data_IF_031219958626
#
_entry.id   IF_031219958626
#
_cell.length_a   1.000
_cell.length_b   1.000
_cell.length_c   1.000
_cell.angle_alpha   90.00
_cell.angle_beta   90.00
_cell.angle_gamma   90.00
#
_symmetry.space_group_name_H-M   'P 1'
#
loop_
_entity.id
_entity.type
_entity.pdbx_description
1 polymer ?
#
# COMPACT_ATOMS: atom_id res chain seq x y z
N UNK A 1 39.49 46.58 -17.88
CA UNK A 1 39.90 45.34 -17.75
C UNK A 1 40.00 44.48 -16.35
N UNK A 2 39.37 45.46 -15.11
CA UNK A 2 39.43 44.95 -14.21
C UNK A 2 38.31 44.70 -13.65
N UNK A 3 36.98 45.64 -14.02
CA UNK A 3 35.54 44.94 -13.90
C UNK A 3 34.79 43.89 -14.80
N UNK A 4 35.24 43.17 -15.69
CA UNK A 4 34.95 42.46 -16.30
C UNK A 4 35.01 40.84 -15.60
N UNK A 5 36.24 40.58 -15.18
CA UNK A 5 36.65 39.43 -14.37
C UNK A 5 36.44 39.08 -12.88
N UNK A 6 35.79 40.14 -12.04
CA UNK A 6 34.71 40.06 -11.03
C UNK A 6 33.88 39.80 -11.35
N UNK A 7 32.82 39.78 -12.92
CA UNK A 7 31.51 39.97 -13.08
C UNK A 7 31.61 38.41 -13.67
N UNK A 8 31.84 37.69 -14.26
CA UNK A 8 32.80 36.41 -14.64
C UNK A 8 32.71 35.46 -13.16
N UNK A 9 33.91 35.87 -12.40
CA UNK A 9 33.95 34.85 -10.91
C UNK A 9 32.69 34.98 -10.29
N UNK A 10 31.81 36.34 -10.34
CA UNK A 10 30.97 36.00 -9.44
C UNK A 10 29.86 35.19 -9.96
N UNK A 11 29.78 35.01 -11.32
CA UNK A 11 28.38 33.95 -12.14
C UNK A 11 29.24 32.48 -12.17
N UNK A 12 30.05 32.70 -11.96
CA UNK A 12 30.87 30.86 -11.76
C UNK A 12 30.23 30.41 -10.36
N UNK A 13 30.63 31.18 -9.46
CA UNK A 13 30.61 30.80 -8.33
C UNK A 13 28.97 30.64 -7.50
N UNK A 14 28.08 31.54 -8.41
CA UNK A 14 26.39 31.34 -8.45
C UNK A 14 26.27 30.17 -8.77
N UNK A 15 26.82 29.91 -10.59
CA UNK A 15 26.51 28.36 -11.02
C UNK A 15 26.87 27.39 -10.11
N UNK A 16 28.37 27.32 -9.32
CA UNK A 16 28.92 26.30 -8.98
C UNK A 16 27.49 26.01 -7.43
N UNK A 17 27.55 26.92 -6.88
CA UNK A 17 26.08 27.33 -5.52
C UNK A 17 25.04 26.45 -6.22
N UNK A 18 24.56 26.73 -7.45
CA UNK A 18 23.09 26.45 -7.93
C UNK A 18 23.04 24.85 -8.19
N UNK A 19 24.49 24.18 -8.78
CA UNK A 19 24.76 22.72 -9.50
C UNK A 19 25.18 22.32 -7.94
N UNK A 20 26.02 22.86 -7.17
CA UNK A 20 25.89 21.89 -5.80
C UNK A 20 24.47 21.78 -4.99
N UNK A 21 23.54 22.57 -5.34
CA UNK A 21 22.32 22.35 -4.67
C UNK A 21 21.18 21.65 -5.47
N UNK A 22 21.10 20.72 -6.57
CA UNK A 22 20.99 20.06 -7.26
C UNK A 22 21.13 18.43 -7.10
N UNK A 23 22.45 18.34 -6.59
CA UNK A 23 23.44 17.36 -6.31
C UNK A 23 22.87 16.22 -4.92
N UNK A 24 21.65 16.78 -3.99
CA UNK A 24 21.48 16.20 -2.45
C UNK A 24 20.67 14.80 -2.37
N UNK A 25 20.33 14.55 -3.29
CA UNK A 25 19.87 13.49 -3.13
C UNK A 25 19.82 12.14 -4.41
N UNK A 26 21.23 11.82 -4.27
CA UNK A 26 21.51 10.79 -5.23
C UNK A 26 21.40 9.29 -4.90
N UNK A 27 20.80 9.35 -3.36
CA UNK A 27 20.07 8.01 -3.01
C UNK A 27 19.41 7.26 -3.26
N UNK A 28 18.69 5.97 -2.86
CA UNK A 28 17.48 5.60 -2.59
C UNK A 28 16.51 6.31 -2.06
N UNK A 29 15.17 6.55 -2.44
CA UNK A 29 13.95 6.95 -1.38
C UNK A 29 13.86 5.76 0.16
N UNK A 30 14.04 6.45 0.99
CA UNK A 30 13.72 5.83 2.53
C UNK A 30 12.60 5.70 2.83
N UNK A 31 11.75 4.32 2.63
CA UNK A 31 9.98 4.55 2.56
C UNK A 31 9.93 3.20 3.26
N UNK A 32 8.90 3.96 4.24
CA UNK A 32 8.51 2.93 5.65
C UNK A 32 7.15 2.43 4.96
N UNK A 33 6.76 1.15 5.06
CA UNK A 33 5.78 1.11 5.03
C UNK A 33 5.06 0.16 5.69
N UNK A 34 3.85 0.34 6.30
CA UNK A 34 2.99 0.00 7.60
C UNK A 34 2.54 -1.48 7.92
N UNK A 35 3.28 -2.19 8.25
CA UNK A 35 3.17 -3.49 8.43
C UNK A 35 2.68 -3.95 9.99
N UNK A 36 2.18 -2.95 11.14
CA UNK A 36 1.26 -3.36 12.34
C UNK A 36 0.22 -4.19 12.32
N UNK A 37 -0.76 -3.63 13.36
CA UNK A 37 -1.99 -4.01 13.42
C UNK A 37 -3.26 -3.05 12.54
N UNK A 38 -3.69 -3.86 11.96
CA UNK A 38 -4.96 -2.99 11.19
C UNK A 38 -4.59 -2.88 9.57
N UNK A 39 -3.75 -3.30 8.60
CA UNK A 39 -3.26 -3.35 7.32
C UNK A 39 -3.43 -4.98 7.43
N UNK A 40 -4.71 -5.17 5.85
CA UNK A 40 -4.80 -6.17 5.45
C UNK A 40 -5.52 -5.90 3.70
N UNK A 41 -5.48 -7.41 3.79
CA UNK A 41 -5.73 -7.30 1.96
C UNK A 41 -4.78 -8.26 0.71
N UNK A 42 -5.01 -8.01 -0.22
CA UNK A 42 -3.83 -8.48 -1.30
C UNK A 42 -2.83 -7.24 -1.61
N UNK A 43 -3.27 -5.53 -1.17
CA UNK A 43 -2.75 -4.85 -1.31
C UNK A 43 -2.00 -3.99 -0.45
N UNK A 44 -2.30 -5.19 0.95
CA UNK A 44 -0.41 -5.35 1.89
C UNK A 44 0.59 -5.77 1.18
N UNK A 45 0.35 -6.90 0.73
CA UNK A 45 1.20 -7.62 -0.01
C UNK A 45 1.70 -7.10 -0.57
N UNK A 46 1.07 -6.50 -1.74
CA UNK A 46 1.86 -6.04 -2.98
C UNK A 46 2.58 -5.11 -2.34
N UNK A 47 2.45 -4.32 -1.60
CA UNK A 47 2.61 -2.54 -0.83
C UNK A 47 3.73 -2.80 -0.42
N UNK A 48 4.49 -4.39 0.06
CA UNK A 48 5.72 -4.80 0.77
C UNK A 48 6.47 -5.32 -0.56
N UNK A 49 5.84 -5.56 -1.55
CA UNK A 49 6.64 -6.51 -3.10
C UNK A 49 7.00 -5.48 -4.12
N UNK A 50 6.23 -4.68 -3.84
CA UNK A 50 6.40 -3.17 -4.96
C UNK A 50 7.37 -2.38 -4.16
N UNK A 51 7.88 -1.82 -2.71
CA UNK A 51 8.75 -1.28 -2.29
C UNK A 51 9.96 -2.00 -2.48
N UNK A 52 9.86 -3.33 -2.18
CA UNK A 52 11.49 -4.06 -2.11
C UNK A 52 11.94 -4.56 -2.95
N UNK A 53 11.21 -4.69 -4.47
CA UNK A 53 11.63 -4.83 -5.87
C UNK A 53 12.19 -3.66 -6.48
N UNK A 54 11.47 -2.22 -5.85
CA UNK A 54 12.20 -1.50 -6.43
C UNK A 54 13.28 -0.93 -6.46
N UNK A 55 14.30 -0.71 -7.47
CA UNK A 55 15.68 -0.33 -6.96
C UNK A 55 15.97 1.07 -6.63
N UNK A 56 15.17 2.37 -6.90
CA UNK A 56 15.01 3.71 -6.03
C UNK A 56 14.58 3.91 -4.76
N UNK A 57 14.33 2.42 -4.07
CA UNK A 57 13.74 2.19 -2.84
C UNK A 57 14.33 1.61 -1.95
N UNK A 58 14.44 2.29 -0.31
CA UNK A 58 14.78 1.22 0.65
C UNK A 58 13.74 0.68 1.57
N UNK A 59 12.95 -0.66 1.74
CA UNK A 59 11.82 -0.75 2.85
C UNK A 59 12.51 -0.99 3.82
N UNK A 60 11.18 -0.02 4.44
CA UNK A 60 11.56 -0.21 6.58
C UNK A 60 9.89 -0.61 6.45
N UNK A 61 9.81 -1.88 7.54
CA UNK A 61 8.71 -2.19 7.35
C UNK A 61 8.27 -2.05 9.14
N UNK A 62 7.26 -0.80 9.42
CA UNK A 62 7.24 0.02 10.50
C UNK A 62 6.17 -0.87 10.78
N UNK A 63 5.62 -1.02 12.26
CA UNK A 63 4.60 -0.78 13.04
C UNK A 63 4.16 -0.03 14.44
N UNK A 64 3.28 0.23 14.85
CA UNK A 64 2.73 1.12 16.07
C UNK A 64 3.98 1.62 16.99
N UNK A 65 4.38 0.28 17.48
CA UNK A 65 5.37 0.71 18.32
C UNK A 65 6.94 1.40 17.95
N UNK A 66 7.38 0.71 16.48
CA UNK A 66 8.20 1.50 16.05
C UNK A 66 7.89 2.97 15.78
N UNK A 67 7.19 3.06 14.87
CA UNK A 67 6.48 4.79 14.80
C UNK A 67 6.48 5.42 16.47
N UNK A 68 6.15 5.16 17.46
CA UNK A 68 6.31 5.66 18.92
C UNK A 68 7.89 5.57 19.61
N UNK A 69 8.34 4.66 18.81
CA UNK A 69 9.74 4.70 18.92
C UNK A 69 11.19 5.42 18.50
N UNK A 70 10.15 6.02 17.48
CA UNK A 70 11.09 7.32 16.20
C UNK A 70 11.90 6.77 15.57
N UNK A 71 10.76 5.54 14.49
CA UNK A 71 11.40 4.82 13.13
C UNK A 71 10.75 6.04 12.01
N UNK A 72 9.86 6.85 12.38
CA UNK A 72 9.65 7.71 11.05
C UNK A 72 11.02 8.58 10.70
N UNK A 73 11.86 9.05 11.75
CA UNK A 73 13.19 9.84 11.44
C UNK A 73 14.57 9.63 10.70
N UNK A 74 13.88 8.20 10.26
CA UNK A 74 14.39 7.62 9.29
C UNK A 74 14.26 7.20 8.15
N UNK A 75 12.86 7.29 7.42
CA UNK A 75 12.69 7.66 6.39
C UNK A 75 12.05 9.14 6.01
N UNK A 76 11.93 8.97 4.24
CA UNK A 76 11.01 10.04 3.62
C UNK A 76 10.07 10.33 3.47
N UNK A 77 9.22 8.51 3.21
CA UNK A 77 8.09 8.47 2.86
C UNK A 77 7.22 7.64 3.65
N UNK A 78 6.37 7.73 4.54
CA UNK A 78 5.29 6.66 4.74
C UNK A 78 4.37 6.20 3.75
N UNK A 79 4.10 4.72 3.38
CA UNK A 79 3.48 4.06 2.41
C UNK A 79 2.10 3.39 3.95
N UNK A 80 0.71 3.95 3.91
CA UNK A 80 0.13 4.07 4.38
C UNK A 80 -0.98 2.52 3.80
N UNK A 81 -0.63 1.36 3.72
CA UNK A 81 -2.19 0.30 3.21
C UNK A 81 -3.42 0.15 3.51
N UNK A 82 -3.99 -0.68 2.64
CA UNK A 82 -5.43 -0.61 3.02
C UNK A 82 -5.75 -1.81 4.41
N UNK A 83 -6.93 -1.55 4.51
CA UNK A 83 -7.53 -2.29 5.76
C UNK A 83 -8.39 -1.70 6.63
N UNK A 84 -8.45 -1.62 8.16
CA UNK A 84 -8.75 -0.93 9.10
C UNK A 84 -8.45 0.23 9.60
N UNK A 85 -8.63 1.39 9.29
CA UNK A 85 -8.64 2.47 9.90
C UNK A 85 -8.80 2.30 11.31
N UNK A 86 -9.24 2.41 11.96
CA UNK A 86 -9.57 2.64 13.80
C UNK A 86 -8.60 1.41 14.28
N UNK A 87 -7.90 -0.26 13.79
CA UNK A 87 -6.80 -0.51 14.26
C UNK A 87 -5.88 0.12 13.97
N UNK A 88 -5.44 0.23 13.11
CA UNK A 88 -4.38 1.31 12.51
C UNK A 88 -4.31 2.25 13.16
N UNK A 89 -4.98 3.04 13.56
CA UNK A 89 -4.99 4.25 14.72
C UNK A 89 -5.13 3.72 16.37
N UNK A 90 -5.59 2.63 16.60
CA UNK A 90 -5.40 2.10 18.00
C UNK A 90 -3.76 1.26 17.81
N UNK A 91 -3.34 0.77 17.23
CA UNK A 91 -1.87 0.37 17.17
C UNK A 91 -0.74 1.37 17.23
N UNK A 92 -1.03 2.85 16.57
CA UNK A 92 -0.32 3.91 16.53
C UNK A 92 -0.53 4.48 18.04
N UNK A 93 -1.39 4.49 18.64
CA UNK A 93 -1.84 5.14 20.08
C UNK A 93 -1.79 6.73 19.74
N UNK A 94 -2.80 7.62 20.66
CA UNK A 94 -2.25 8.91 20.42
C UNK A 94 -1.05 9.77 20.18
N UNK A 95 0.11 9.03 21.01
CA UNK A 95 1.69 9.18 20.68
C UNK A 95 1.92 8.83 19.24
N UNK A 96 1.70 7.64 18.47
CA UNK A 96 2.17 7.72 17.27
C UNK A 96 1.56 7.94 16.60
N UNK A 97 0.09 8.50 16.95
CA UNK A 97 -0.80 9.38 15.81
C UNK A 97 -0.21 10.90 16.14
N UNK A 98 0.40 11.14 16.69
CA UNK A 98 1.43 12.79 16.80
C UNK A 98 2.26 12.70 15.92
N UNK A 99 3.00 11.53 16.25
CA UNK A 99 4.45 11.41 15.47
C UNK A 99 4.47 11.62 13.88
N UNK A 100 3.15 10.82 13.71
CA UNK A 100 2.99 10.64 12.16
C UNK A 100 2.43 12.07 11.47
N UNK A 101 1.41 12.50 12.32
CA UNK A 101 1.17 14.37 12.18
C UNK A 101 2.15 15.32 11.76
N UNK A 102 3.16 15.34 12.31
CA UNK A 102 4.72 15.71 12.93
C UNK A 102 5.41 15.52 11.78
N UNK A 103 5.70 14.40 11.95
CA UNK A 103 6.49 13.44 10.33
C UNK A 103 5.96 14.36 9.01
N UNK A 104 4.61 14.28 8.74
CA UNK A 104 4.06 14.85 7.65
C UNK A 104 4.25 16.65 7.59
N UNK A 105 3.94 17.33 8.61
CA UNK A 105 4.03 18.69 9.15
C UNK A 105 5.21 18.80 9.02
N UNK A 106 6.66 18.11 8.84
CA UNK A 106 7.51 18.49 9.03
C UNK A 106 8.22 18.51 7.43
N UNK A 107 7.59 17.69 6.47
CA UNK A 107 8.43 17.70 5.44
C UNK A 107 8.13 16.11 4.88
N UNK A 108 7.83 15.03 6.03
CA UNK A 108 7.56 13.78 5.41
C UNK A 108 6.50 13.29 4.34
N UNK A 109 6.74 12.74 3.89
CA UNK A 109 6.04 12.36 2.25
C UNK A 109 5.25 11.01 2.92
N UNK A 110 3.75 11.07 2.57
CA UNK A 110 2.80 9.91 3.01
C UNK A 110 2.09 9.95 1.65
N UNK A 111 1.74 8.26 0.96
CA UNK A 111 0.83 7.73 0.06
C UNK A 111 -0.51 6.63 1.13
N UNK A 112 -1.35 7.21 1.06
CA UNK A 112 -2.30 6.16 1.95
C UNK A 112 -3.73 5.27 0.83
N UNK A 113 -3.48 4.20 0.72
CA UNK A 113 -4.55 3.90 0.14
C UNK A 113 -5.77 3.14 0.65
N UNK A 114 -6.75 3.52 0.91
CA UNK A 114 -8.56 2.92 1.28
C UNK A 114 -8.18 3.09 2.92
N UNK A 115 -8.17 2.13 3.39
CA UNK A 115 -7.61 2.63 5.05
C UNK A 115 -6.80 3.49 5.87
N UNK A 116 -5.50 3.71 4.26
CA UNK A 116 -4.18 4.97 5.05
C UNK A 116 -5.49 6.36 4.52
N UNK A 117 -6.22 6.30 3.58
CA UNK A 117 -6.86 7.38 3.32
C UNK A 117 -7.44 7.94 4.38
N UNK A 118 -8.27 6.61 4.57
CA UNK A 118 -9.16 7.16 6.30
C UNK A 118 -8.67 7.49 7.02
N UNK A 119 -7.29 7.29 7.21
CA UNK A 119 -6.34 7.68 8.45
C UNK A 119 -6.01 8.97 8.40
N UNK A 120 -6.01 9.97 7.12
CA UNK A 120 -5.98 11.03 6.99
C UNK A 120 -7.04 12.05 7.19
N UNK A 121 -8.38 11.60 7.10
CA UNK A 121 -9.52 12.38 7.06
C UNK A 121 -9.36 12.77 8.33
N UNK A 122 -10.68 14.32 8.68
CA UNK A 122 -10.91 15.01 9.92
C UNK A 122 -11.74 13.40 11.02
N UNK A 123 -11.24 13.64 11.82
CA UNK A 123 -11.60 13.23 13.26
C UNK A 123 -12.81 13.88 14.24
N UNK A 124 -14.45 13.28 13.84
CA UNK A 124 -15.14 14.11 14.42
C UNK A 124 -15.57 13.37 16.03
N UNK A 125 -16.59 13.71 16.67
CA UNK A 125 -17.05 12.89 18.18
C UNK A 125 -17.91 11.72 16.87
N UNK A 126 -18.29 11.59 15.60
CA UNK A 126 -19.21 10.66 15.26
C UNK A 126 -17.92 9.69 14.54
N UNK A 127 -16.97 10.34 14.09
CA UNK A 127 -15.72 9.82 12.90
C UNK A 127 -14.82 9.77 13.68
N UNK A 128 -14.19 8.12 14.85
CA UNK A 128 -12.81 8.59 14.98
C UNK A 128 -11.99 7.28 14.80
N UNK A 129 -12.10 7.73 13.28
CA UNK A 129 -11.19 7.29 12.35
C UNK A 129 -10.23 7.38 11.70
N UNK A 130 -10.30 9.07 11.41
CA UNK A 130 -8.88 9.90 11.14
C UNK A 130 -8.42 10.33 12.21
N UNK A 131 -7.18 10.89 11.97
CA UNK A 131 -6.25 11.93 12.48
C UNK A 131 -5.98 13.25 12.27
N UNK A 132 -7.26 13.82 11.70
CA UNK A 132 -7.47 15.01 11.12
C UNK A 132 -5.89 15.99 10.27
N UNK A 133 -6.26 15.06 9.21
CA UNK A 133 -4.67 15.95 8.47
C UNK A 133 -5.18 16.57 6.76
N UNK A 134 -6.36 15.91 7.00
CA UNK A 134 -7.38 15.99 5.45
C UNK A 134 -8.32 16.81 5.93
N UNK A 135 -9.19 17.83 5.39
CA UNK A 135 -10.36 18.58 5.57
C UNK A 135 -11.58 17.28 4.67
N UNK A 136 -11.08 16.46 5.05
CA UNK A 136 -12.82 15.68 4.35
C UNK A 136 -12.96 14.70 5.46
N UNK A 137 -14.36 14.55 5.33
CA UNK A 137 -15.26 13.42 5.83
C UNK A 137 -15.77 12.26 5.37
N UNK A 138 -16.54 10.84 5.81
CA UNK A 138 -16.36 9.94 4.61
C UNK A 138 -17.90 10.03 4.84
N UNK A 139 -18.50 8.99 3.88
CA UNK A 139 -20.12 9.09 4.19
C UNK A 139 -20.35 7.94 4.08
N UNK A 140 -19.81 6.85 3.75
CA UNK A 140 -19.84 5.70 3.83
C UNK A 140 -18.58 4.62 2.77
N UNK A 141 -18.68 3.22 2.47
CA UNK A 141 -18.36 2.18 1.63
C UNK A 141 -18.86 1.37 1.49
N UNK A 142 -18.87 1.08 -0.14
CA UNK A 142 -20.02 -0.17 -0.59
C UNK A 142 -18.66 -0.80 -1.60
N UNK A 143 -19.07 -2.34 -1.33
CA UNK A 143 -18.70 -3.66 -1.89
C UNK A 143 -17.29 -3.49 -2.19
N UNK A 144 -17.25 -4.57 -3.06
CA UNK A 144 -15.72 -4.60 -4.13
C UNK A 144 -16.23 -4.76 -5.20
N UNK A 145 -15.08 -4.22 -6.61
CA UNK A 145 -15.62 -4.14 -7.66
C UNK A 145 -14.51 -3.29 -8.20
N UNK A 146 -14.78 -2.89 -9.74
CA UNK A 146 -13.56 -2.22 -10.55
C UNK A 146 -14.47 -1.23 -10.74
N UNK A 147 -13.89 -0.27 -10.25
CA UNK A 147 -14.51 0.96 -10.07
C UNK A 147 -14.15 2.19 -10.89
N UNK A 148 -14.22 2.72 -12.00
CA UNK A 148 -14.18 3.53 -13.09
C UNK A 148 -13.85 4.84 -11.89
N UNK A 149 -12.48 5.55 -11.83
CA UNK A 149 -12.30 7.19 -11.10
C UNK A 149 -11.59 8.02 -12.33
N UNK A 150 -12.76 8.91 -12.30
CA UNK A 150 -12.06 10.32 -13.39
C UNK A 150 -11.05 11.06 -12.87
N UNK A 151 -9.80 11.43 -13.40
CA UNK A 151 -8.90 11.80 -13.05
C UNK A 151 -8.66 13.38 -13.76
N UNK A 152 -8.86 14.26 -13.28
CA UNK A 152 -8.86 15.79 -13.43
C UNK A 152 -7.56 16.16 -13.95
N UNK A 153 -8.01 17.25 -14.70
CA UNK A 153 -6.40 18.29 -14.94
C UNK A 153 -5.46 18.34 -14.18
N UNK A 154 -5.65 18.57 -12.90
CA UNK A 154 -4.65 18.93 -11.95
C UNK A 154 -4.36 17.48 -11.31
N UNK A 155 -4.68 16.53 -10.71
CA UNK A 155 -4.10 15.16 -10.39
C UNK A 155 -3.47 14.72 -10.95
N UNK A 156 -3.92 14.81 -12.89
CA UNK A 156 -2.81 13.98 -13.91
C UNK A 156 -1.84 14.92 -14.14
N UNK A 157 -1.65 16.25 -13.89
CA UNK A 157 -0.61 16.98 -13.91
C UNK A 157 0.51 16.81 -12.24
N UNK A 158 -0.17 16.79 -11.52
CA UNK A 158 0.60 16.14 -10.31
C UNK A 158 1.29 14.78 -10.45
N UNK A 159 0.40 13.88 -10.82
CA UNK A 159 0.95 12.72 -10.88
C UNK A 159 1.94 12.23 -11.87
N UNK A 160 1.73 13.15 -13.11
CA UNK A 160 2.27 13.15 -14.60
C UNK A 160 1.46 12.07 -15.02
N UNK A 161 0.23 11.88 -15.27
CA UNK A 161 -0.28 11.07 -16.32
C UNK A 161 -1.61 11.69 -16.75
N UNK A 162 -1.95 11.10 -18.16
CA UNK A 162 -2.94 11.33 -18.72
C UNK A 162 -4.14 12.02 -17.86
N UNK A 163 -5.01 13.22 -18.24
CA UNK A 163 -5.92 12.94 -17.24
C UNK A 163 -7.07 12.21 -18.02
N UNK A 164 -8.85 11.77 -17.82
CA UNK A 164 -9.68 10.74 -17.83
C UNK A 164 -10.00 9.93 -16.35
N UNK A 165 -10.39 8.74 -17.45
CA UNK A 165 -11.36 7.81 -17.04
C UNK A 165 -10.16 6.44 -16.85
N UNK A 166 -10.25 5.73 -15.40
CA UNK A 166 -9.65 4.50 -14.86
C UNK A 166 -9.93 3.16 -14.35
N UNK A 167 -9.88 2.59 -14.74
CA UNK A 167 -10.46 1.44 -14.02
C UNK A 167 -9.72 0.83 -12.60
N UNK A 168 -9.99 0.70 -11.66
CA UNK A 168 -9.26 0.78 -10.04
C UNK A 168 -9.92 -0.37 -9.30
N UNK A 169 -9.43 -1.23 -8.49
CA UNK A 169 -10.11 -1.67 -7.95
C UNK A 169 -10.43 -1.06 -6.27
N UNK A 170 -11.68 -1.10 -6.45
CA UNK A 170 -12.40 -0.53 -5.07
C UNK A 170 -12.36 -1.76 -4.26
N UNK A 171 -12.15 -1.87 -2.70
CA UNK A 171 -12.94 -2.88 -1.48
C UNK A 171 -13.18 -1.93 -0.20
N UNK A 172 -14.26 -1.31 -0.08
CA UNK A 172 -14.66 -0.81 1.10
C UNK A 172 -14.28 0.47 1.18
N UNK A 173 -13.57 0.72 0.25
CA UNK A 173 -12.45 2.31 0.42
C UNK A 173 -13.88 3.12 1.48
N UNK A 174 -13.13 5.08 1.37
CA UNK A 174 -13.88 5.52 1.76
C UNK A 174 -14.97 6.32 0.85
N UNK A 175 -16.12 6.77 0.81
CA UNK A 175 -16.61 8.00 -0.41
C UNK A 175 -16.51 9.07 0.36
N UNK A 176 -15.36 9.67 -0.08
CA UNK A 176 -14.89 11.20 0.19
C UNK A 176 -15.94 12.44 0.06
N UNK A 177 -16.54 12.82 1.31
CA UNK A 177 -16.49 14.92 1.01
C UNK A 177 -15.56 15.88 1.46
N UNK A 178 -16.12 17.08 1.19
CA UNK A 178 -14.49 17.91 1.82
C UNK A 178 -15.97 18.38 2.91
N UNK A 179 -15.13 18.30 4.14
CA UNK A 179 -15.68 19.13 5.54
C UNK A 179 -15.47 20.67 5.05
N UNK A 180 -16.04 21.54 6.16
CA UNK A 180 -16.02 23.39 6.07
C UNK A 180 -14.96 23.62 7.02
N UNK A 181 -14.33 22.40 7.55
CA UNK A 181 -13.11 23.10 9.01
C UNK A 181 -12.06 23.17 8.64
N UNK A 182 -11.74 24.15 8.82
CA UNK A 182 -10.10 24.50 8.15
C UNK A 182 -9.21 24.03 9.41
N UNK A 183 -8.34 23.02 8.83
CA UNK A 183 -6.89 21.99 9.26
C UNK A 183 -6.11 23.42 9.08
N UNK A 184 -5.14 23.56 10.13
CA UNK A 184 -4.26 24.77 10.29
C UNK A 184 -2.85 23.88 9.68
N UNK A 185 -2.28 24.44 7.97
CA UNK A 185 -1.18 24.01 7.51
C UNK A 185 -1.86 23.04 6.51
N UNK A 186 -3.12 22.63 6.51
CA UNK A 186 -3.96 21.78 5.27
C UNK A 186 -4.06 22.67 3.96
N UNK A 187 -3.91 21.79 2.92
CA UNK A 187 -3.82 22.80 1.36
C UNK A 187 -4.25 21.43 0.55
N UNK A 188 -5.42 21.03 0.54
CA UNK A 188 -5.66 19.76 -0.34
C UNK A 188 -7.05 20.35 -0.99
N UNK A 189 -6.42 19.12 -2.49
CA UNK A 189 -8.02 19.31 -3.70
C UNK A 189 -8.33 17.78 -4.05
N UNK A 190 -9.55 17.85 -4.98
CA UNK A 190 -9.89 16.57 -5.24
C UNK A 190 -8.85 16.60 -6.91
N UNK A 191 -8.23 15.37 -6.74
CA UNK A 191 -7.70 15.22 -8.22
C UNK A 191 -8.67 14.15 -9.09
N UNK A 192 -9.27 13.03 -8.17
CA UNK A 192 -10.35 12.00 -8.70
C UNK A 192 -11.38 12.01 -8.21
N UNK A 193 -12.21 11.68 -9.43
CA UNK A 193 -13.79 11.36 -8.62
C UNK A 193 -14.29 10.15 -9.01
N UNK A 194 -15.25 9.28 -8.14
CA UNK A 194 -16.05 8.35 -8.56
C UNK A 194 -16.48 8.29 -9.85
N UNK A 195 -16.47 7.98 -11.23
CA UNK A 195 -17.30 8.04 -12.13
C UNK A 195 -18.44 7.11 -12.40
N UNK A 196 -18.91 6.49 -11.87
CA UNK A 196 -20.38 5.60 -11.92
C UNK A 196 -20.34 5.31 -10.39
N UNK A 197 -21.66 5.13 -10.15
CA UNK A 197 -22.75 4.10 -9.17
C UNK A 197 -22.37 3.13 -9.10
N UNK A 198 -21.96 2.14 -8.03
CA UNK A 198 -22.12 0.94 -8.61
C UNK A 198 -23.47 0.11 -7.91
N UNK A 199 -24.08 -0.16 -8.58
CA UNK A 199 -25.40 -1.27 -7.39
C UNK A 199 -25.15 -2.42 -6.80
N UNK A 200 -25.35 -1.74 -5.14
CA UNK A 200 -24.91 -2.38 -4.52
C UNK A 200 -26.64 -2.75 -3.55
N UNK A 201 -27.33 -3.90 -3.67
CA UNK A 201 -28.70 -3.98 -3.33
C UNK A 201 -29.27 -3.44 -1.83
N UNK A 202 -27.68 -3.60 -0.99
CA UNK A 202 -27.51 -3.35 0.62
C UNK A 202 -27.21 -2.40 0.83
N UNK A 203 -27.30 -1.42 -0.30
CA UNK A 203 -26.37 0.12 0.15
C UNK A 203 -27.34 1.36 -1.24
N UNK A 204 -27.75 2.43 -0.17
CA UNK A 204 -28.03 3.61 -1.04
C UNK A 204 -27.35 4.64 -1.28
N UNK A 205 -25.80 3.92 -0.87
CA UNK A 205 -24.47 4.95 -0.78
C UNK A 205 -24.23 5.69 -2.46
N UNK A 206 -24.63 7.03 -3.09
CA UNK A 206 -23.87 6.98 -4.35
C UNK A 206 -22.83 7.50 -4.13
N UNK A 207 -21.88 7.24 -4.86
CA UNK A 207 -20.19 6.98 -5.14
C UNK A 207 -19.95 7.93 -6.08
N UNK A 208 -20.91 8.49 -7.04
CA UNK A 208 -20.51 9.34 -8.91
C UNK A 208 -20.52 10.45 -7.90
N UNK A 209 -19.17 11.03 -8.83
CA UNK A 209 -19.09 12.70 -8.45
C UNK A 209 -18.52 12.91 -7.17
N UNK A 210 -18.38 11.96 -6.08
CA UNK A 210 -18.02 11.39 -4.85
C UNK A 210 -16.23 11.91 -4.97
N UNK A 211 -15.34 12.37 -4.05
CA UNK A 211 -14.38 12.29 -4.17
C UNK A 211 -13.53 10.82 -3.74
N UNK A 212 -12.67 10.31 -4.51
CA UNK A 212 -12.00 9.41 -4.86
C UNK A 212 -10.31 9.35 -4.84
N UNK A 213 -9.93 10.37 -5.28
CA UNK A 213 -8.27 10.79 -5.16
C UNK A 213 -8.01 12.46 -4.38
N UNK A 214 -7.26 12.36 -3.76
CA UNK A 214 -7.16 13.65 -2.76
C UNK A 214 -5.57 13.45 -2.78
N UNK A 215 -4.87 15.01 -3.73
CA UNK A 215 -4.06 15.24 -2.95
C UNK A 215 -3.57 16.63 -2.40
N UNK A 216 -2.45 17.06 -1.58
CA UNK A 216 -2.10 18.02 -1.58
C UNK A 216 -0.94 17.94 -0.21
N UNK A 217 -1.25 18.95 0.81
CA UNK A 217 -0.17 19.34 1.63
C UNK A 217 -0.13 19.44 3.09
N UNK A 218 0.30 19.25 3.84
CA UNK A 218 0.65 19.27 5.38
C UNK A 218 1.64 19.87 5.89
N UNK A 219 1.20 21.36 6.65
CA UNK A 219 2.49 21.81 6.79
C UNK A 219 4.10 21.81 5.18
N UNK A 220 4.90 21.27 5.54
CA UNK A 220 5.89 20.89 4.60
C UNK A 220 5.89 19.82 3.26
N UNK A 221 4.79 18.58 4.11
CA UNK A 221 4.67 17.36 3.69
C UNK A 221 3.43 17.43 2.49
N UNK A 222 3.93 16.51 1.75
CA UNK A 222 3.30 16.32 0.65
C UNK A 222 2.31 14.55 1.29
N UNK A 223 1.28 14.97 0.45
CA UNK A 223 0.11 13.97 0.61
C UNK A 223 -0.80 13.75 -0.19
N UNK A 224 -0.59 11.95 -0.89
CA UNK A 224 -1.42 11.33 -1.65
C UNK A 224 -2.63 10.62 -1.07
N UNK A 225 -3.68 10.28 -1.32
CA UNK A 225 -4.81 9.65 -0.96
C UNK A 225 -5.62 9.19 -1.81
N UNK A 226 -5.49 8.15 -2.07
CA UNK A 226 -6.77 7.37 -2.67
C UNK A 226 -7.67 6.23 -2.17
N UNK A 227 -8.98 6.28 -2.30
CA UNK A 227 -10.03 5.52 -1.72
C UNK A 227 -9.94 3.98 -2.18
N UNK A 228 -9.31 3.61 -3.33
CA UNK A 228 -8.89 2.31 -4.30
C UNK A 228 -7.57 2.01 -4.06
N UNK A 229 -7.54 0.91 -4.82
CA UNK A 229 -6.27 -0.33 -4.54
C UNK A 229 -5.58 -0.03 -5.57
N UNK A 230 -4.97 1.09 -6.19
CA UNK A 230 -4.23 1.02 -7.70
C UNK A 230 -2.95 -0.18 -7.13
N UNK A 231 -2.46 -0.39 -5.97
CA UNK A 231 -1.53 -1.65 -5.94
C UNK A 231 -1.59 -2.90 -6.24
N UNK A 232 -3.12 -2.94 -6.44
CA UNK A 232 -3.55 -4.55 -6.47
C UNK A 232 -3.23 -5.55 -7.89
N UNK A 233 -3.49 -4.09 -9.12
CA UNK A 233 -2.79 -4.77 -10.42
C UNK A 233 -2.10 -3.63 -11.23
N UNK A 234 -1.10 -4.36 -11.77
CA UNK A 234 0.37 -3.89 -12.48
C UNK A 234 -0.23 -2.97 -13.47
N UNK A 235 -1.78 -3.12 -14.12
CA UNK A 235 -2.27 -1.69 -15.20
C UNK A 235 -2.56 -0.98 -14.68
N UNK A 236 -3.11 -0.82 -12.82
CA UNK A 236 -2.81 0.64 -12.11
C UNK A 236 -1.68 0.96 -10.91
N UNK A 237 -0.67 0.22 -11.67
CA UNK A 237 0.95 0.93 -11.10
C UNK A 237 1.48 2.00 -11.07
N UNK A 238 0.50 2.56 -12.46
CA UNK A 238 1.36 4.20 -13.09
C UNK A 238 0.81 4.99 -12.32
N UNK A 239 -0.72 5.06 -11.73
CA UNK A 239 -1.03 5.80 -10.50
C UNK A 239 -0.13 5.88 -9.09
N UNK A 240 0.57 4.71 -9.03
CA UNK A 240 1.60 4.78 -7.88
C UNK A 240 3.11 5.34 -8.11
N UNK A 241 3.53 4.93 -9.15
CA UNK A 241 4.27 5.97 -10.04
C UNK A 241 4.41 7.13 -9.59
N UNK A 242 2.92 7.65 -10.34
CA UNK A 242 2.54 9.08 -9.97
C UNK A 242 2.72 9.52 -8.61
N UNK A 243 1.92 8.85 -7.48
CA UNK A 243 2.50 9.45 -6.34
C UNK A 243 3.39 9.20 -5.81
N UNK A 244 4.24 8.45 -6.09
CA UNK A 244 5.86 8.45 -5.17
C UNK A 244 6.07 9.39 -6.47
N UNK A 245 6.32 10.02 -7.55
CA UNK A 245 6.37 11.48 -7.79
C UNK A 245 6.07 12.46 -7.38
N UNK A 246 4.97 13.14 -7.09
CA UNK A 246 4.25 14.15 -6.50
C UNK A 246 4.78 14.30 -5.18
N UNK A 247 5.11 12.84 -4.16
CA UNK A 247 5.18 12.62 -2.73
C UNK A 247 6.67 12.59 -1.97
N UNK A 248 7.65 12.12 -3.23
CA UNK A 248 9.23 12.08 -3.19
C UNK A 248 9.66 13.28 -4.18
N UNK A 249 9.58 13.58 -4.73
CA UNK A 249 9.60 14.20 -6.07
C UNK A 249 10.56 13.29 -7.00
N UNK A 250 10.50 12.28 -7.01
CA UNK A 250 11.18 11.34 -7.72
C UNK A 250 10.52 10.36 -8.72
N UNK A 251 11.11 9.46 -9.48
CA UNK A 251 10.39 8.76 -10.77
C UNK A 251 11.12 7.52 -9.38
N UNK A 252 9.98 6.36 -9.79
CA UNK A 252 10.39 5.13 -9.16
C UNK A 252 10.04 3.72 -10.27
N UNK A 253 10.84 2.64 -10.39
CA UNK A 253 10.18 1.59 -11.43
C UNK A 253 9.87 0.56 -10.59
N UNK A 254 9.03 0.11 -11.09
CA UNK A 254 7.79 -1.22 -10.42
C UNK A 254 8.65 -2.62 -11.63
N UNK A 255 9.83 -2.81 -11.01
CA UNK A 255 10.17 -4.29 -11.84
C UNK A 255 9.24 -5.07 -12.34
N UNK A 256 8.71 -5.68 -13.33
CA UNK A 256 7.85 -7.00 -13.80
C UNK A 256 8.37 -8.32 -12.85
N UNK A 257 7.12 -8.75 -12.63
CA UNK A 257 7.42 -10.23 -11.85
C UNK A 257 8.76 -11.02 -12.97
N UNK A 258 10.02 -11.25 -12.65
CA UNK A 258 10.56 -12.55 -13.51
C UNK A 258 10.15 -13.83 -13.16
N UNK A 259 9.83 -14.50 -14.49
CA UNK A 259 9.04 -15.66 -14.03
C UNK A 259 10.32 -16.26 -14.48
N UNK A 260 11.15 -16.84 -13.51
CA UNK A 260 12.35 -17.84 -13.74
C UNK A 260 11.82 -19.04 -14.60
N UNK A 261 12.10 -19.70 -15.41
CA UNK A 261 11.82 -20.82 -16.20
C UNK A 261 11.06 -21.78 -15.33
N UNK A 262 11.71 -21.97 -14.41
CA UNK A 262 11.68 -23.02 -13.21
C UNK A 262 11.04 -22.80 -12.01
N UNK A 263 10.37 -21.65 -11.77
CA UNK A 263 9.78 -20.65 -10.49
C UNK A 263 8.86 -21.92 -10.11
N UNK A 264 8.93 -22.19 -8.56
CA UNK A 264 7.88 -22.02 -7.69
C UNK A 264 7.11 -21.55 -7.62
N UNK A 265 5.98 -21.35 -8.58
CA UNK A 265 4.45 -19.82 -7.84
C UNK A 265 3.89 -20.58 -6.42
N UNK A 266 3.82 -19.75 -5.74
CA UNK A 266 3.81 -19.71 -4.38
C UNK A 266 2.50 -19.03 -4.40
N UNK A 267 1.07 -18.91 -3.50
CA UNK A 267 0.05 -18.54 -3.56
C UNK A 267 -0.17 -17.62 -1.99
N UNK A 268 0.43 -16.57 -1.55
CA UNK A 268 0.32 -16.41 -0.03
C UNK A 268 -0.97 -15.71 0.09
N UNK A 269 -1.81 -16.33 0.97
CA UNK A 269 -2.94 -16.24 1.63
C UNK A 269 -3.29 -14.95 2.34
N UNK A 270 -3.56 -13.47 1.45
CA UNK A 270 -3.61 -12.02 2.35
C UNK A 270 -5.11 -11.59 2.75
N UNK A 271 -5.80 -12.48 3.32
CA UNK A 271 -7.20 -11.44 3.85
C UNK A 271 -7.16 -11.41 5.23
N UNK A 272 -6.35 -12.20 5.87
CA UNK A 272 -5.57 -11.86 7.00
C UNK A 272 -5.44 -10.81 7.47
N UNK A 273 -4.91 -10.20 8.78
CA UNK A 273 -4.55 -8.94 9.20
C UNK A 273 -3.13 -9.08 8.92
N UNK A 274 -2.42 -8.34 8.36
CA UNK A 274 -0.49 -8.26 8.63
C UNK A 274 0.04 -7.89 9.78
N UNK A 275 0.67 -8.57 10.39
CA UNK A 275 1.67 -7.87 11.44
C UNK A 275 2.98 -7.81 10.25
N UNK A 276 3.88 -7.50 11.92
CA UNK A 276 5.15 -7.64 11.34
C UNK A 276 5.45 -8.66 10.75
N UNK A 277 5.55 -9.77 11.81
CA UNK A 277 5.76 -11.51 11.00
C UNK A 277 5.43 -11.77 9.46
N UNK A 278 4.15 -11.40 9.00
CA UNK A 278 3.57 -11.69 7.97
C UNK A 278 4.57 -10.90 6.79
N UNK A 279 4.67 -9.49 7.29
CA UNK A 279 5.59 -8.54 6.47
C UNK A 279 6.62 -8.93 5.80
N UNK A 280 7.54 -9.95 6.90
CA UNK A 280 8.78 -9.81 6.90
C UNK A 280 8.48 -11.42 6.09
N UNK A 281 7.88 -11.96 6.20
CA UNK A 281 7.89 -13.73 5.32
C UNK A 281 7.63 -13.22 4.21
N UNK A 282 6.56 -11.88 3.67
CA UNK A 282 6.46 -11.62 2.34
C UNK A 282 7.93 -10.92 1.35
N UNK A 283 8.15 -10.09 2.36
CA UNK A 283 9.29 -9.92 1.41
C UNK A 283 10.11 -10.39 1.50
N UNK A 284 10.82 -12.05 2.41
CA UNK A 284 11.31 -12.82 2.57
C UNK A 284 11.37 -14.01 1.17
N UNK A 285 10.07 -14.13 1.17
CA UNK A 285 9.52 -15.15 0.33
C UNK A 285 9.79 -14.27 -1.63
N UNK A 286 9.42 -13.06 -1.57
CA UNK A 286 9.81 -12.37 -2.76
C UNK A 286 11.27 -11.97 -2.79
N UNK A 287 12.17 -12.08 -2.33
CA UNK A 287 13.85 -12.36 -2.55
C UNK A 287 14.34 -13.81 -2.71
N UNK A 288 13.30 -14.68 -2.59
CA UNK A 288 13.43 -16.00 -2.99
C UNK A 288 13.72 -16.23 -4.56
N UNK A 289 15.42 -16.75 -4.76
CA UNK A 289 15.15 -17.29 -5.86
C UNK A 289 14.27 -18.44 -5.91
N UNK A 290 14.34 -18.40 -7.45
CA UNK A 290 12.91 -19.41 -8.14
C UNK A 290 12.03 -19.45 -7.43
N UNK A 291 11.46 -18.75 -6.59
CA UNK A 291 10.22 -18.20 -6.17
C UNK A 291 9.58 -17.25 -7.03
N UNK A 292 8.19 -17.37 -7.29
CA UNK A 292 7.49 -16.61 -7.65
C UNK A 292 6.07 -16.33 -6.89
N UNK A 293 5.81 -15.09 -6.09
CA UNK A 293 4.98 -14.89 -4.66
C UNK A 293 3.71 -14.20 -5.34
N UNK A 294 2.96 -14.46 -5.21
CA UNK A 294 1.43 -14.37 -6.08
C UNK A 294 0.44 -13.70 -4.51
N UNK A 295 -0.09 -13.00 -4.27
CA UNK A 295 -0.90 -12.60 -2.99
C UNK A 295 -2.68 -12.96 -3.79
N UNK A 296 -3.14 -13.76 -2.74
CA UNK A 296 -4.51 -14.70 -3.08
C UNK A 296 -5.33 -14.35 -2.01
N UNK A 297 -6.67 -13.86 -2.06
CA UNK A 297 -7.54 -13.61 -2.01
C UNK A 297 -9.08 -14.38 -2.75
N UNK A 298 -10.17 -14.17 -2.05
CA UNK A 298 -11.24 -14.76 -2.49
C UNK A 298 -11.78 -14.13 -4.25
N UNK A 299 -11.36 -13.19 -4.36
CA UNK A 299 -11.54 -13.08 -5.68
C UNK A 299 -10.75 -13.45 -6.67
N UNK A 300 -9.37 -13.98 -6.37
CA UNK A 300 -8.15 -14.44 -6.80
C UNK A 300 -8.09 -16.16 -6.87
N UNK A 301 -9.19 -16.34 -5.86
CA UNK A 301 -9.94 -17.66 -5.66
C UNK A 301 -10.79 -18.07 -7.29
N UNK A 302 -11.74 -17.49 -6.77
CA UNK A 302 -12.95 -17.33 -7.72
C UNK A 302 -12.64 -16.81 -9.37
N UNK A 303 -11.41 -16.79 -9.43
CA UNK A 303 -10.66 -16.04 -10.75
C UNK A 303 -10.00 -17.33 -11.46
N UNK A 304 -9.43 -18.05 -10.71
CA UNK A 304 -9.13 -19.72 -11.31
C UNK A 304 -7.31 -19.60 -10.81
N UNK A 305 -7.22 -18.61 -9.94
CA UNK A 305 -5.68 -18.53 -9.63
C UNK A 305 -5.25 -19.27 -8.82
N UNK A 306 -5.75 -20.34 -8.24
CA UNK A 306 -5.14 -21.69 -7.58
C UNK A 306 -4.75 -22.68 -8.26
N UNK A 307 -5.27 -22.63 -9.97
CA UNK A 307 -4.73 -23.15 -11.03
C UNK A 307 -3.08 -23.18 -11.61
N UNK A 308 -2.63 -21.82 -11.06
CA UNK A 308 -1.35 -21.57 -11.73
C UNK A 308 -0.40 -21.21 -10.29
N UNK A 309 -0.82 -21.76 -9.04
CA UNK A 309 0.16 -21.90 -7.73
C UNK A 309 0.59 -23.18 -7.66
N UNK A 310 1.87 -23.84 -7.20
CA UNK A 310 2.16 -25.33 -6.98
C UNK A 310 1.73 -25.06 -5.28
N UNK A 311 2.02 -23.57 -4.50
CA UNK A 311 1.89 -23.82 -3.01
C UNK A 311 0.85 -22.85 -2.60
N UNK A 312 -0.30 -23.06 -1.80
CA UNK A 312 -0.84 -21.87 -0.97
C UNK A 312 0.03 -21.76 0.66
N UNK A 313 0.25 -20.63 0.85
CA UNK A 313 0.68 -20.59 2.12
C UNK A 313 -0.27 -19.61 3.09
N UNK A 314 -1.03 -20.53 4.15
CA UNK A 314 -1.85 -19.40 4.58
C UNK A 314 -1.07 -19.44 6.16
N UNK A 315 -0.53 -18.05 6.55
CA UNK A 315 0.35 -16.95 7.47
C UNK A 315 -1.03 -17.09 8.74
N UNK A 316 -0.10 -16.73 9.94
CA UNK A 316 -0.87 -16.61 10.97
C UNK A 316 -1.57 -15.23 10.53
N UNK A 317 -2.50 -15.17 11.72
CA UNK A 317 -4.08 -14.43 11.38
C UNK A 317 -5.19 -14.69 12.32
N UNK A 318 -6.33 -13.86 12.22
CA UNK A 318 -7.31 -14.27 12.78
C UNK A 318 -8.27 -15.36 12.55
N UNK A 319 -8.65 -16.27 13.17
CA UNK A 319 -9.65 -17.30 12.69
C UNK A 319 -10.69 -16.63 11.98
N UNK A 320 -11.73 -15.43 12.28
CA UNK A 320 -12.45 -15.16 11.45
C UNK A 320 -12.51 -14.88 9.94
N UNK A 321 -11.28 -14.96 9.48
CA UNK A 321 -10.64 -14.33 8.11
C UNK A 321 -10.35 -15.74 7.38
N UNK A 322 -9.91 -16.88 8.17
CA UNK A 322 -10.16 -17.93 7.58
C UNK A 322 -11.78 -18.57 6.49
N UNK A 323 -12.96 -17.92 7.53
CA UNK A 323 -14.17 -18.38 6.75
C UNK A 323 -14.81 -18.17 5.32
N UNK A 324 -13.74 -17.18 4.71
CA UNK A 324 -13.98 -17.15 3.32
C UNK A 324 -12.90 -18.11 2.15
N UNK A 325 -12.14 -18.26 2.85
CA UNK A 325 -11.07 -19.70 2.58
C UNK A 325 -12.15 -21.13 2.61
N UNK A 326 -13.08 -21.33 3.82
CA UNK A 326 -13.62 -22.52 4.31
C UNK A 326 -14.67 -22.69 3.33
N UNK A 327 -15.42 -21.38 2.80
CA UNK A 327 -16.41 -20.89 1.75
C UNK A 327 -15.68 -20.79 0.91
N UNK A 328 -14.50 -21.38 0.06
CA UNK A 328 -14.43 -21.90 -0.99
C UNK A 328 -13.51 -23.25 -1.29
N UNK A 329 -13.91 -24.25 -0.22
CA UNK A 329 -13.62 -25.93 -0.01
C UNK A 329 -13.65 -26.29 -1.28
N UNK A 330 -14.37 -26.30 -2.56
CA UNK A 330 -14.10 -26.88 -3.60
C UNK A 330 -13.55 -26.48 -4.58
N UNK A 331 -12.63 -25.13 -4.51
CA UNK A 331 -11.68 -24.80 -5.12
C UNK A 331 -9.92 -25.35 -4.27
N UNK A 332 -10.36 -24.74 -3.03
CA UNK A 332 -9.38 -25.69 -2.60
C UNK A 332 -9.35 -27.86 -2.45
N UNK A 333 -10.33 -27.87 -2.30
CA UNK A 333 -10.25 -29.51 -2.62
C UNK A 333 -9.77 -29.26 -4.23
N UNK A 334 -10.12 -29.12 -5.43
CA UNK A 334 -9.90 -28.84 -6.75
C UNK A 334 -8.35 -28.77 -6.93
N UNK A 335 -7.82 -27.77 -6.33
CA UNK A 335 -6.33 -27.51 -5.85
C UNK A 335 -5.28 -28.98 -5.52
N UNK A 336 -5.89 -29.42 -4.70
CA UNK A 336 -5.00 -30.41 -4.31
C UNK A 336 -5.15 -31.86 -4.70
N UNK A 337 -6.05 -32.07 -5.11
CA UNK A 337 -6.40 -33.22 -6.24
C UNK A 337 -5.50 -32.88 -7.63
N UNK A 338 -5.21 -32.27 -7.94
CA UNK A 338 -4.26 -31.80 -9.01
C UNK A 338 -2.72 -31.67 -8.36
N UNK A 339 -2.28 -32.29 -7.46
CA UNK A 339 -1.05 -31.93 -6.94
C UNK A 339 -0.73 -30.69 -6.12
N UNK A 340 -1.40 -29.65 -6.43
CA UNK A 340 -1.26 -28.54 -5.31
C UNK A 340 -0.79 -28.54 -3.86
N UNK A 341 -0.06 -27.96 -3.10
CA UNK A 341 0.33 -28.06 -1.93
C UNK A 341 -0.14 -27.24 -1.16
N UNK A 342 -0.39 -27.30 0.41
CA UNK A 342 -0.36 -26.17 1.22
C UNK A 342 0.61 -25.65 2.59
N UNK A 343 1.16 -25.04 2.90
CA UNK A 343 1.89 -24.92 3.99
C UNK A 343 1.22 -23.63 5.16
N UNK A 344 1.55 -23.60 6.40
CA UNK A 344 1.46 -22.56 6.98
C UNK A 344 1.76 -22.72 8.16
N UNK A 345 1.79 -21.55 8.91
CA UNK A 345 1.89 -21.23 10.67
C UNK A 345 0.85 -20.75 11.13
N UNK A 346 1.26 -20.92 12.74
CA UNK A 346 -0.10 -19.86 13.72
C UNK A 346 -1.32 -20.08 13.61
N UNK A 347 -2.11 -19.54 13.18
CA UNK A 347 -3.59 -19.35 13.35
C UNK A 347 -4.18 -20.34 11.64
N UNK A 348 -3.25 -20.07 10.36
CA UNK A 348 -3.01 -20.80 9.25
C UNK A 348 -3.22 -22.17 9.81
N UNK A 349 -2.03 -22.62 10.00
CA UNK A 349 -1.53 -24.17 10.32
C UNK A 349 -3.03 -25.11 10.88
N UNK A 350 -4.13 -23.88 11.39
CA UNK A 350 -5.31 -25.06 11.34
C UNK A 350 -6.26 -25.19 10.74
N UNK A 351 -5.98 -24.59 9.31
CA UNK A 351 -6.58 -24.65 7.91
C UNK A 351 -6.01 -25.06 7.46
N UNK A 352 -5.30 -26.07 7.57
CA UNK A 352 -4.09 -27.11 6.64
C UNK A 352 -4.84 -28.38 6.22
N UNK A 353 -4.44 -29.23 5.22
CA UNK A 353 -4.92 -30.58 5.28
C UNK A 353 -4.47 -31.20 6.04
N UNK A 354 -4.28 -32.80 5.99
CA UNK A 354 -3.35 -33.69 6.71
C UNK A 354 -2.71 -33.81 6.30
N UNK A 355 -2.11 -33.32 4.88
CA UNK A 355 -0.89 -33.74 4.26
C UNK A 355 0.09 -32.48 4.09
N UNK A 356 -0.52 -30.93 4.75
CA UNK A 356 -0.34 -29.72 4.76
C UNK A 356 1.13 -29.79 5.64
N UNK A 357 2.03 -28.63 4.68
CA UNK A 357 3.01 -28.48 5.81
C UNK A 357 2.91 -27.87 7.00
N UNK A 358 2.98 -27.89 8.00
CA UNK A 358 2.85 -27.26 9.31
C UNK A 358 4.25 -26.37 9.53
N UNK A 359 4.16 -25.46 9.90
CA UNK A 359 5.73 -24.78 10.27
C UNK A 359 5.29 -24.00 11.55
N UNK A 360 6.58 -23.48 12.21
CA UNK A 360 6.41 -22.71 13.85
C UNK A 360 6.23 -21.50 13.44
N UNK A 361 6.53 -20.86 12.72
CA UNK A 361 6.67 -19.59 11.88
C UNK A 361 6.82 -19.13 10.66
N UNK A 362 6.64 -17.61 10.08
CA UNK A 362 7.21 -17.22 8.94
C UNK A 362 8.16 -17.66 8.52
N UNK A 363 9.46 -17.33 9.33
CA UNK A 363 11.02 -17.39 8.52
C UNK A 363 10.95 -19.27 8.29
N UNK A 364 10.29 -20.01 9.27
CA UNK A 364 10.57 -21.64 8.99
C UNK A 364 9.63 -21.97 7.91
N UNK A 365 8.47 -21.13 7.32
CA UNK A 365 7.69 -21.11 5.92
C UNK A 365 9.44 -21.16 4.59
N UNK A 366 9.66 -19.75 5.25
CA UNK A 366 10.29 -19.21 4.02
C UNK A 366 11.90 -20.78 3.82
N UNK A 367 12.26 -20.81 5.03
CA UNK A 367 13.34 -21.80 4.54
C UNK A 367 12.89 -23.11 4.23
N UNK A 368 11.34 -23.53 4.71
CA UNK A 368 11.06 -24.87 3.58
C UNK A 368 10.66 -24.50 2.37
N UNK A 369 10.35 -23.33 1.95
CA UNK A 369 9.88 -22.99 0.43
C UNK A 369 11.07 -22.47 -0.41
N UNK A 370 12.01 -22.48 0.30
CA UNK A 370 13.67 -22.45 -0.23
C UNK A 370 14.28 -23.52 -0.83
N UNK A 371 13.97 -24.36 0.29
CA UNK A 371 14.40 -26.20 -0.13
C UNK A 371 13.49 -26.62 -1.14
N UNK A 372 12.37 -26.50 -1.12
CA UNK A 372 11.32 -27.03 -2.37
C UNK A 372 11.46 -26.10 -3.56
N UNK A 373 12.11 -25.11 -3.79
CA UNK A 373 12.43 -24.60 -4.81
C UNK A 373 13.93 -24.76 -5.52
N UNK A 374 14.85 -25.77 -4.33
CA UNK A 374 15.74 -26.19 -5.06
C UNK A 374 15.99 -27.53 -5.95
N UNK A 375 14.55 -27.88 -5.57
CA UNK A 375 14.24 -29.49 -6.22
C UNK A 375 14.07 -29.20 -7.56
#
# INVERSE_FOLDING_TARGET
MTMQIRKIKCMAVLAAVVISAICVFAGPIEVGVYAGTGPRSNGCVEWFRLVNASPEMNLTLLDGDAVRSGALDKIELLVMPGGSSPAIKKDLQPEGTAKLKDFIRNGGGYIGTCAGCCLMMEESADVTRGISVMPYGRLGSKGKFMMPLAVNETGAKAMGIKPGEYKVRYSAGPVLYPTTNAIEGASFEVWGTFASDFDCPKSKLRMNGHAAIIGGTYGKGRVFAIACHPESFPVTHFMLKGAFRYVAGREVTFPPRHRAVRALSVGFYSPVICGTEVARTVVALDNLKGVDLFPIAVQEIDSGMLDHIDWLVLPDGVDSRYSSLEGKKEFVDAFLSRGGRMAGWGVGAKHLPKDGKVCTSGADVVSFLEMEAAK
#
